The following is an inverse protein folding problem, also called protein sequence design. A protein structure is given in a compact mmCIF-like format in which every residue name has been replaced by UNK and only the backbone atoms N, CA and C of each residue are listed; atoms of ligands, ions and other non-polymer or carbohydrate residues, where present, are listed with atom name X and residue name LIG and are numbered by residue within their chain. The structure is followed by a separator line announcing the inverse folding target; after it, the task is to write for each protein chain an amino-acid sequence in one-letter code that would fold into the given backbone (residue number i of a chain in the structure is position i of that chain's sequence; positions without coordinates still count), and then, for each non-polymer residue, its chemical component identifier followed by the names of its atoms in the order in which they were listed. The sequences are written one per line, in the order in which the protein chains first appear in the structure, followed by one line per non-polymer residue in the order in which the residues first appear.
data_IF_924953203370
#
_entry.id   IF_924953203370
#
_cell.length_a   1.000
_cell.length_b   1.000
_cell.length_c   1.000
_cell.angle_alpha   90.00
_cell.angle_beta   90.00
_cell.angle_gamma   90.00
#
_symmetry.space_group_name_H-M   'P 1'
#
loop_
_entity.id
_entity.type
_entity.pdbx_description
1 polymer ?
#
# COMPACT_ATOMS: atom_id res chain seq x y z
N UNK A 1 6.32 -10.55 7.90
CA UNK A 1 6.44 -9.50 6.87
C UNK A 1 7.53 -9.25 6.17
N UNK A 2 7.36 -8.76 4.65
CA UNK A 2 8.52 -8.27 3.85
C UNK A 2 9.46 -6.96 4.50
N UNK A 3 10.09 -7.01 3.37
CA UNK A 3 11.08 -5.72 2.99
C UNK A 3 10.54 -4.96 1.53
N UNK A 4 10.61 -3.91 1.56
CA UNK A 4 9.83 -3.11 0.30
C UNK A 4 11.08 -2.70 -0.74
N UNK A 5 12.17 -3.35 -0.45
CA UNK A 5 13.27 -2.86 -0.87
C UNK A 5 13.65 -1.59 -1.37
N UNK A 6 13.29 -0.84 -0.71
CA UNK A 6 13.41 0.92 -0.49
C UNK A 6 13.48 1.26 0.98
N UNK A 7 15.06 1.61 1.74
CA UNK A 7 15.13 1.77 2.52
C UNK A 7 14.27 3.27 3.20
N UNK A 8 13.98 4.28 2.54
CA UNK A 8 13.21 5.48 3.23
C UNK A 8 11.52 4.67 3.37
N UNK A 9 11.30 4.14 2.93
CA UNK A 9 9.85 3.36 2.88
C UNK A 9 9.76 2.33 4.08
N UNK A 10 10.95 1.55 4.11
CA UNK A 10 11.40 0.48 5.05
C UNK A 10 11.13 1.37 6.35
N UNK A 11 11.89 2.60 6.28
CA UNK A 11 11.99 3.12 7.44
C UNK A 11 10.87 3.90 8.07
N UNK A 12 9.65 4.25 7.39
CA UNK A 12 8.57 4.73 7.31
C UNK A 12 7.76 3.74 7.84
N UNK A 13 7.46 2.67 7.27
CA UNK A 13 6.65 1.41 7.55
C UNK A 13 7.25 1.00 9.11
N UNK A 14 8.47 0.97 9.51
CA UNK A 14 8.71 0.77 11.03
C UNK A 14 8.77 1.48 12.08
N UNK A 15 8.62 3.11 11.53
CA UNK A 15 8.41 3.99 12.65
C UNK A 15 6.83 4.28 13.12
N UNK A 16 6.31 4.13 11.57
CA UNK A 16 4.80 4.11 11.93
C UNK A 16 4.31 2.75 12.92
N UNK A 17 4.80 1.47 12.53
CA UNK A 17 4.25 -0.17 13.21
C UNK A 17 3.38 -0.41 12.05
N UNK A 18 3.78 -0.40 10.98
CA UNK A 18 3.19 -0.54 9.67
C UNK A 18 3.53 -2.38 9.04
N UNK A 19 2.93 -2.94 8.28
CA UNK A 19 3.31 -4.34 7.79
C UNK A 19 3.47 -4.34 6.42
N UNK A 20 4.65 -4.51 6.26
CA UNK A 20 5.13 -4.78 4.53
C UNK A 20 4.50 -5.91 3.46
N UNK A 21 3.48 -5.95 2.96
CA UNK A 21 2.83 -6.77 2.37
C UNK A 21 3.43 -7.02 0.63
N UNK A 22 3.90 -7.98 0.56
CA UNK A 22 4.63 -7.81 -0.86
C UNK A 22 3.38 -8.56 -1.43
N UNK A 23 3.49 -7.51 -2.99
CA UNK A 23 2.69 -7.17 -3.91
C UNK A 23 2.14 -8.47 -4.74
N UNK A 24 2.89 -9.85 -4.56
CA UNK A 24 2.57 -10.98 -5.27
C UNK A 24 1.74 -12.12 -4.17
N UNK A 25 1.43 -11.35 -3.41
CA UNK A 25 0.28 -12.03 -1.96
C UNK A 25 -1.15 -11.79 -2.66
N UNK A 26 -1.44 -10.87 -3.38
CA UNK A 26 -2.65 -10.31 -3.99
C UNK A 26 -2.66 -10.86 -5.17
N UNK A 27 -3.92 -11.24 -5.09
CA UNK A 27 -4.93 -12.06 -6.12
C UNK A 27 -5.77 -11.48 -6.54
N UNK A 28 -6.78 -11.71 -8.19
CA UNK A 28 -7.82 -11.08 -8.78
C UNK A 28 -8.47 -9.60 -8.85
N UNK A 29 -6.85 -8.66 -9.01
CA UNK A 29 -7.03 -7.57 -8.97
C UNK A 29 -7.29 -6.91 -9.99
N UNK A 30 -8.92 -6.20 -9.41
CA UNK A 30 -9.84 -5.63 -10.51
C UNK A 30 -9.95 -4.24 -9.71
N UNK A 31 -10.17 -2.99 -10.75
CA UNK A 31 -10.45 -1.64 -11.20
C UNK A 31 -11.52 -1.21 -9.94
N UNK A 32 -11.53 -0.58 -9.17
CA UNK A 32 -12.84 0.08 -8.55
C UNK A 32 -13.27 1.32 -9.08
N UNK A 33 -12.64 2.02 -8.69
CA UNK A 33 -12.50 3.65 -8.79
C UNK A 33 -10.91 4.50 -8.68
N UNK A 34 -11.46 5.46 -9.14
CA UNK A 34 -10.69 6.37 -9.13
C UNK A 34 -10.71 7.78 -8.78
N UNK A 35 -10.32 8.44 -7.79
CA UNK A 35 -10.23 9.91 -6.92
C UNK A 35 -9.35 10.66 -7.29
N UNK A 36 -9.42 12.05 -7.00
CA UNK A 36 -8.29 12.67 -6.96
C UNK A 36 -7.10 12.41 -6.42
N UNK A 37 -7.19 11.87 -4.82
CA UNK A 37 -5.87 11.20 -4.30
C UNK A 37 -5.42 10.01 -5.03
N UNK A 38 -5.93 8.87 -5.64
CA UNK A 38 -5.50 7.98 -6.23
C UNK A 38 -6.53 7.08 -6.95
N UNK A 39 -5.94 5.43 -7.52
CA UNK A 39 -6.54 4.56 -7.62
C UNK A 39 -7.48 3.28 -6.74
N UNK A 40 -8.64 3.04 -7.07
CA UNK A 40 -8.72 1.97 -5.63
C UNK A 40 -8.79 0.74 -6.49
N UNK A 41 -8.47 -0.53 -6.00
CA UNK A 41 -8.39 -1.83 -6.79
C UNK A 41 -8.95 -2.45 -5.13
N UNK A 42 -10.03 -3.92 -6.01
CA UNK A 42 -10.58 -4.83 -5.09
C UNK A 42 -9.50 -5.57 -5.28
N UNK A 43 -9.11 -6.10 -4.37
CA UNK A 43 -8.52 -7.75 -4.25
C UNK A 43 -8.43 -8.56 -3.40
N UNK A 44 -8.09 -9.73 -3.65
CA UNK A 44 -7.67 -11.04 -2.36
C UNK A 44 -6.52 -10.81 -2.11
N UNK A 45 -6.43 -10.85 -0.58
CA UNK A 45 -5.09 -11.23 0.53
C UNK A 45 -5.20 -12.33 0.47
N UNK A 46 -4.23 -13.14 0.27
CA UNK A 46 -3.66 -14.57 0.35
C UNK A 46 -2.83 -14.74 1.29
N UNK A 47 -3.15 -15.08 3.03
CA UNK A 47 -2.48 -14.98 4.29
C UNK A 47 -3.05 -16.60 4.66
N UNK A 48 -1.81 -17.74 4.69
CA UNK A 48 -1.49 -18.81 5.40
C UNK A 48 -3.37 -19.62 5.11
N UNK A 49 -3.53 -19.79 3.86
CA UNK A 49 -4.59 -20.33 2.84
C UNK A 49 -6.07 -19.39 3.07
N UNK A 50 -6.40 -18.32 3.73
CA UNK A 50 -7.25 -17.72 4.17
C UNK A 50 -7.36 -16.52 3.37
N UNK A 51 -8.46 -16.65 2.70
CA UNK A 51 -8.74 -15.52 1.73
C UNK A 51 -9.17 -14.40 1.88
N UNK A 52 -9.10 -13.17 2.01
CA UNK A 52 -9.52 -11.51 2.12
C UNK A 52 -9.78 -11.12 1.13
N UNK A 53 -10.93 -10.56 1.28
CA UNK A 53 -11.22 -9.31 0.20
C UNK A 53 -10.84 -8.02 0.77
N UNK A 54 -9.44 -7.07 0.12
CA UNK A 54 -9.18 -5.76 0.95
C UNK A 54 -9.49 -4.92 -0.34
N UNK A 55 -9.70 -3.80 0.08
CA UNK A 55 -9.35 -2.51 -0.93
C UNK A 55 -7.74 -2.15 -1.00
N UNK A 56 -7.31 -1.98 -2.24
CA UNK A 56 -6.27 -1.54 -2.64
C UNK A 56 -5.89 0.05 -3.06
N UNK A 57 -5.05 0.54 -2.64
CA UNK A 57 -5.42 2.12 -2.88
C UNK A 57 -4.11 2.70 -3.51
N UNK A 58 -3.80 2.71 -5.01
CA UNK A 58 -2.49 3.20 -5.56
C UNK A 58 -2.38 4.78 -5.67
N UNK A 59 -1.39 5.64 -5.01
CA UNK A 59 -1.36 6.86 -4.57
C UNK A 59 -0.90 7.32 -6.00
N UNK A 60 -1.61 8.63 -6.74
CA UNK A 60 -0.89 9.12 -8.01
C UNK A 60 0.24 9.31 -7.61
N UNK A 61 0.32 10.22 -6.70
CA UNK A 61 1.91 11.30 -6.40
C UNK A 61 2.71 11.06 -6.26
N UNK A 62 3.51 9.57 -5.51
CA UNK A 62 4.32 9.04 -4.52
C UNK A 62 5.70 9.39 -5.19
N UNK A 63 6.30 10.89 -5.52
CA UNK A 63 7.27 11.05 -5.88
C UNK A 63 8.94 10.41 -4.70
N UNK A 64 9.65 10.17 -5.29
CA UNK A 64 10.12 9.48 -4.39
C UNK A 64 11.41 10.45 -2.96
N UNK A 65 11.03 11.95 -3.38
CA UNK A 65 11.92 13.40 -3.72
C UNK A 65 10.96 13.71 -1.87
N UNK A 66 9.60 13.07 -1.74
CA UNK A 66 8.98 13.37 -1.23
C UNK A 66 8.04 12.32 -0.19
N UNK A 67 8.22 11.35 -0.81
CA UNK A 67 7.68 10.07 -0.21
C UNK A 67 7.24 10.19 1.42
N UNK A 68 7.87 10.36 2.33
CA UNK A 68 7.50 10.96 3.83
C UNK A 68 6.48 11.48 3.66
N UNK A 69 6.58 12.73 3.11
CA UNK A 69 5.78 14.23 3.22
C UNK A 69 3.85 13.00 2.96
N UNK A 70 3.56 12.89 1.37
CA UNK A 70 3.22 11.78 0.99
C UNK A 70 2.30 11.04 1.72
N UNK A 71 2.99 10.66 2.44
CA UNK A 71 2.41 9.42 3.44
C UNK A 71 2.11 9.92 4.79
N UNK A 72 2.54 10.48 4.97
CA UNK A 72 2.14 11.36 6.42
C UNK A 72 0.90 12.39 6.52
N UNK A 73 0.56 12.45 5.42
CA UNK A 73 -0.53 13.28 4.66
C UNK A 73 -1.40 12.26 4.72
N UNK A 74 -1.34 11.46 4.12
CA UNK A 74 -2.10 10.01 3.49
C UNK A 74 -2.82 10.08 5.18
N UNK A 75 -1.67 9.63 6.21
CA UNK A 75 -2.25 8.68 7.36
C UNK A 75 -2.84 9.96 8.52
N UNK A 76 -2.83 11.05 8.13
CA UNK A 76 -3.02 12.28 9.08
C UNK A 76 -4.52 12.82 8.75
N UNK A 77 -5.51 12.46 7.58
CA UNK A 77 -6.43 11.93 7.29
C UNK A 77 -7.87 11.35 8.06
#
# INVERSE_FOLDING_TARGET
FGKSDNAILDEFILKKGLEWIPYNQFKNIEYLDKGGFGTIYKGIWLQNSIEMEVALKCLNNLNENNLNENLNEFLNE
#
